data_IF_963095629545
#
_entry.id   IF_963095629545
#
_cell.length_a   1.000
_cell.length_b   1.000
_cell.length_c   1.000
_cell.angle_alpha   90.00
_cell.angle_beta   90.00
_cell.angle_gamma   90.00
#
_symmetry.space_group_name_H-M   'P 1'
#
loop_
_entity.id
_entity.type
_entity.pdbx_description
1 polymer ?
#
# COMPACT_ATOMS: atom_id res chain seq x y z
N UNK A 1 20.68 3.02 -1.66
CA UNK A 1 20.25 1.47 -1.86
C UNK A 1 19.61 1.38 -3.57
N UNK A 2 19.42 0.47 -4.00
CA UNK A 2 18.91 0.44 -5.47
C UNK A 2 18.57 -1.24 -5.77
N UNK A 3 17.68 -1.29 -5.85
CA UNK A 3 16.51 -1.95 -5.81
C UNK A 3 17.07 -3.51 -7.31
N UNK A 4 16.57 -4.97 -7.45
CA UNK A 4 16.52 -5.49 -8.54
C UNK A 4 15.11 -6.09 -8.93
N UNK A 5 14.27 -5.34 -8.85
CA UNK A 5 12.85 -6.13 -8.79
C UNK A 5 12.98 -6.50 -10.80
N UNK A 6 12.81 -7.90 -10.98
CA UNK A 6 12.53 -8.43 -11.71
C UNK A 6 10.93 -8.32 -12.51
N UNK A 7 10.31 -8.24 -13.51
CA UNK A 7 9.18 -8.50 -14.03
C UNK A 7 8.82 -10.01 -13.41
N UNK A 8 7.75 -10.19 -13.43
CA UNK A 8 7.12 -12.02 -12.88
C UNK A 8 7.52 -12.49 -14.42
N UNK A 9 7.99 -13.62 -14.35
CA UNK A 9 8.42 -14.86 -15.13
C UNK A 9 6.98 -15.13 -15.47
N UNK A 10 6.66 -15.26 -16.61
CA UNK A 10 5.53 -15.86 -17.58
C UNK A 10 5.70 -17.42 -17.83
N UNK A 11 6.80 -17.86 -17.99
CA UNK A 11 6.96 -19.33 -18.42
C UNK A 11 5.63 -20.72 -17.97
N UNK A 12 5.66 -20.65 -16.46
CA UNK A 12 4.23 -21.49 -16.41
C UNK A 12 3.12 -20.83 -16.68
N UNK A 13 2.54 -19.54 -17.07
CA UNK A 13 1.34 -19.19 -17.95
C UNK A 13 0.37 -20.26 -18.23
N UNK A 14 0.99 -21.22 -19.28
CA UNK A 14 0.24 -21.77 -19.96
C UNK A 14 -0.25 -23.21 -19.02
N UNK A 15 1.10 -23.32 -18.40
CA UNK A 15 0.59 -24.94 -17.19
C UNK A 15 -0.56 -23.96 -15.87
N UNK A 16 -0.18 -22.77 -15.83
CA UNK A 16 -0.81 -22.24 -14.85
C UNK A 16 -2.77 -22.34 -15.25
N UNK A 17 -2.92 -21.71 -16.13
CA UNK A 17 -4.53 -21.88 -17.31
C UNK A 17 -4.96 -22.88 -17.94
N UNK A 18 -4.03 -24.23 -18.08
CA UNK A 18 -4.53 -25.30 -18.54
C UNK A 18 -5.40 -25.77 -16.77
N UNK A 19 -4.30 -25.65 -15.90
CA UNK A 19 -4.61 -26.53 -14.43
C UNK A 19 -6.82 -25.74 -13.76
N UNK A 20 -6.00 -24.23 -14.18
CA UNK A 20 -7.27 -23.42 -13.81
C UNK A 20 -8.70 -23.96 -14.48
N UNK A 21 -8.57 -23.98 -15.84
CA UNK A 21 -9.27 -24.63 -16.99
C UNK A 21 -9.49 -26.27 -16.61
N UNK A 22 -9.17 -26.83 -15.88
CA UNK A 22 -9.31 -28.27 -16.00
C UNK A 22 -10.11 -28.51 -14.40
N UNK A 23 -10.15 -27.52 -13.64
CA UNK A 23 -11.02 -27.78 -12.28
C UNK A 23 -12.15 -27.94 -12.62
N UNK A 24 -13.05 -28.63 -11.72
CA UNK A 24 -14.60 -28.91 -12.03
C UNK A 24 -15.91 -27.76 -12.28
N UNK A 25 -15.57 -26.84 -12.81
CA UNK A 25 -16.14 -25.91 -13.08
C UNK A 25 -16.47 -25.80 -14.62
N UNK A 26 -17.26 -24.55 -15.46
CA UNK A 26 -17.04 -24.47 -16.15
C UNK A 26 -16.19 -22.81 -16.24
N UNK A 27 -15.42 -23.25 -18.06
CA UNK A 27 -14.33 -22.46 -17.85
C UNK A 27 -14.34 -20.41 -17.63
N UNK A 28 -13.75 -20.03 -17.18
CA UNK A 28 -13.85 -18.52 -16.55
C UNK A 28 -15.18 -17.77 -15.21
N UNK A 29 -15.84 -19.19 -14.89
CA UNK A 29 -16.86 -18.96 -14.41
C UNK A 29 -16.78 -18.39 -12.73
N UNK A 30 -15.17 -18.76 -12.11
CA UNK A 30 -14.73 -17.82 -10.83
C UNK A 30 -14.14 -16.85 -11.23
N UNK A 31 -13.92 -16.16 -12.21
CA UNK A 31 -13.59 -14.61 -12.82
C UNK A 31 -12.17 -14.39 -11.91
N UNK A 32 -12.19 -13.52 -11.11
CA UNK A 32 -11.77 -12.81 -10.22
C UNK A 32 -10.95 -13.64 -9.77
N UNK A 33 -11.06 -14.74 -8.92
CA UNK A 33 -10.35 -15.64 -8.19
C UNK A 33 -9.47 -16.53 -8.89
N UNK A 34 -9.89 -16.89 -10.16
CA UNK A 34 -9.44 -17.59 -11.57
C UNK A 34 -8.05 -16.14 -11.89
N UNK A 35 -8.06 -15.08 -11.93
CA UNK A 35 -7.10 -14.34 -12.15
C UNK A 35 -5.67 -14.31 -10.68
N UNK A 36 -6.63 -14.27 -9.98
CA UNK A 36 -5.47 -14.12 -8.26
C UNK A 36 -4.76 -15.20 -8.47
N UNK A 37 -5.64 -16.27 -8.46
CA UNK A 37 -5.04 -17.75 -8.26
C UNK A 37 -3.61 -17.82 -9.45
N UNK A 38 -3.83 -17.51 -10.51
CA UNK A 38 -2.92 -17.43 -11.84
C UNK A 38 -1.38 -16.32 -11.48
N UNK A 39 -2.32 -15.13 -10.76
CA UNK A 39 -0.94 -14.13 -10.48
C UNK A 39 0.07 -14.32 -9.18
N UNK A 40 -1.06 -15.00 -8.59
CA UNK A 40 -0.15 -15.85 -7.14
C UNK A 40 1.03 -16.66 -7.82
N UNK A 41 0.02 -17.69 -8.47
CA UNK A 41 1.33 -19.03 -9.19
C UNK A 41 2.82 -18.52 -9.95
N UNK A 42 2.31 -17.06 -11.01
CA UNK A 42 3.45 -17.14 -11.62
C UNK A 42 4.42 -15.85 -10.22
N UNK A 43 3.85 -15.13 -9.32
CA UNK A 43 4.72 -14.68 -8.51
C UNK A 43 5.59 -15.86 -7.80
N UNK A 44 4.99 -16.74 -7.71
CA UNK A 44 6.05 -17.67 -6.58
C UNK A 44 6.39 -19.04 -7.63
N UNK A 45 6.57 -18.76 -8.64
CA UNK A 45 6.75 -19.58 -9.70
C UNK A 45 6.23 -20.92 -9.41
N UNK A 46 5.03 -21.47 -8.87
CA UNK A 46 4.24 -22.64 -8.74
C UNK A 46 2.87 -22.75 -9.30
N UNK A 47 2.69 -24.17 -9.23
CA UNK A 47 1.00 -24.79 -9.47
C UNK A 47 0.20 -24.62 -8.06
N UNK A 48 1.08 -24.73 -7.22
CA UNK A 48 0.54 -24.91 -5.73
C UNK A 48 0.83 -23.40 -4.80
N UNK A 49 0.74 -22.64 -5.47
CA UNK A 49 1.22 -21.58 -4.02
C UNK A 49 0.17 -21.51 -3.17
N UNK A 50 0.83 -20.89 -1.82
CA UNK A 50 0.94 -20.61 -0.38
C UNK A 50 0.50 -19.38 -0.04
N UNK A 51 -0.30 -19.06 1.25
CA UNK A 51 -0.36 -17.85 1.94
C UNK A 51 0.63 -18.37 3.67
N UNK A 52 1.38 -17.69 3.60
CA UNK A 52 2.11 -17.57 4.69
C UNK A 52 2.31 -16.60 5.93
N UNK A 53 2.08 -16.44 6.73
CA UNK A 53 2.47 -15.95 7.76
C UNK A 53 1.86 -14.28 7.26
N UNK A 54 0.89 -13.83 7.17
CA UNK A 54 0.39 -13.02 6.54
C UNK A 54 0.54 -11.83 7.46
N UNK A 55 1.08 -10.50 7.14
CA UNK A 55 1.61 -9.40 7.57
C UNK A 55 0.60 -8.06 7.15
N UNK A 56 0.83 -7.10 8.27
CA UNK A 56 0.18 -5.93 7.79
C UNK A 56 0.96 -4.55 8.67
N UNK A 57 1.96 -4.14 8.11
CA UNK A 57 3.42 -3.27 8.05
C UNK A 57 2.70 -1.72 8.23
N UNK A 58 2.35 -1.52 9.36
CA UNK A 58 1.81 0.25 9.43
C UNK A 58 2.79 0.90 9.93
N UNK A 59 3.51 1.92 9.26
CA UNK A 59 4.23 3.05 8.88
C UNK A 59 2.86 4.41 9.64
N UNK A 60 4.23 4.98 10.42
CA UNK A 60 3.54 6.35 11.05
C UNK A 60 4.30 7.11 10.99
N UNK A 61 3.96 8.80 10.58
CA UNK A 61 4.76 9.83 10.80
C UNK A 61 3.71 11.33 10.44
N UNK A 62 5.09 12.00 11.32
CA UNK A 62 3.48 13.36 11.10
C UNK A 62 4.39 14.12 10.04
N UNK A 63 3.16 15.30 9.43
CA UNK A 63 4.02 16.29 8.07
C UNK A 63 3.63 17.66 8.75
N UNK A 64 4.64 18.39 8.47
CA UNK A 64 4.68 19.96 8.41
C UNK A 64 3.78 20.31 7.71
N UNK A 65 3.03 19.76 6.46
CA UNK A 65 1.99 20.70 6.12
C UNK A 65 0.59 20.93 6.91
N UNK A 66 0.67 20.21 8.16
CA UNK A 66 -0.44 20.23 8.48
C UNK A 66 -0.59 21.60 9.10
N UNK A 67 0.71 22.67 9.39
CA UNK A 67 -0.11 23.63 10.26
C UNK A 67 -0.59 24.48 9.08
N UNK A 68 -0.65 24.79 7.82
CA UNK A 68 -1.98 25.01 7.31
C UNK A 68 -2.84 24.58 7.09
N UNK A 69 -3.62 23.57 7.87
CA UNK A 69 -5.30 23.52 8.21
C UNK A 69 -5.15 22.92 7.58
N UNK A 70 -4.83 22.13 6.68
CA UNK A 70 -5.40 20.86 5.40
C UNK A 70 -5.70 19.36 5.93
N UNK A 71 -5.80 19.26 6.86
CA UNK A 71 -6.36 18.70 7.70
C UNK A 71 -7.55 18.73 8.85
N UNK A 72 -8.48 18.37 9.30
CA UNK A 72 -9.53 18.27 10.72
C UNK A 72 -9.06 17.57 11.64
N UNK A 73 -8.17 16.41 11.71
CA UNK A 73 -7.48 15.45 12.47
C UNK A 73 -6.00 16.61 12.79
N UNK A 74 -6.06 16.94 14.17
CA UNK A 74 -4.65 17.25 14.76
C UNK A 74 -3.57 16.49 14.55
N UNK A 75 -2.19 17.11 14.86
CA UNK A 75 -1.03 16.55 14.67
C UNK A 75 -1.05 15.29 15.86
N UNK A 76 -1.39 15.33 16.78
CA UNK A 76 -1.13 14.84 18.30
C UNK A 76 -1.77 13.12 17.77
N UNK A 77 -3.33 13.14 16.95
CA UNK A 77 -3.60 11.97 16.84
C UNK A 77 -2.95 11.22 16.20
N UNK A 78 -2.10 11.16 15.36
CA UNK A 78 -0.84 10.64 14.79
C UNK A 78 -0.08 9.86 16.10
N UNK A 79 0.22 9.96 16.92
CA UNK A 79 1.19 9.43 18.49
C UNK A 79 0.01 8.99 19.17
N UNK A 80 -1.34 9.21 19.39
CA UNK A 80 -2.21 8.74 20.16
C UNK A 80 -2.53 7.66 19.54
N UNK A 81 -3.02 7.55 18.28
CA UNK A 81 -3.41 6.36 17.49
C UNK A 81 -2.28 5.24 17.27
N UNK A 82 -0.79 5.82 17.25
CA UNK A 82 -0.16 4.63 17.27
C UNK A 82 0.28 4.00 18.65
N UNK A 83 0.22 4.74 19.70
CA UNK A 83 -0.38 4.02 21.09
C UNK A 83 -1.30 3.07 21.26
N UNK A 84 -2.33 3.41 20.48
CA UNK A 84 -3.52 2.80 20.40
C UNK A 84 -3.91 1.33 19.85
N UNK A 85 -3.39 1.08 18.71
CA UNK A 85 -2.89 0.41 17.52
C UNK A 85 -2.04 -1.15 18.59
N UNK A 86 -0.85 -0.18 19.04
CA UNK A 86 -0.21 -0.75 20.09
C UNK A 86 -0.92 -1.06 21.15
N UNK A 87 -2.10 -1.25 22.03
CA UNK A 87 -2.82 -1.66 22.40
C UNK A 87 -4.31 -2.84 22.38
N UNK A 88 -3.84 -2.89 20.84
CA UNK A 88 -4.89 -3.74 20.18
C UNK A 88 -6.63 -3.39 20.14
N UNK A 89 -6.72 -1.86 20.04
CA UNK A 89 -8.10 -1.60 20.57
C UNK A 89 -8.68 -1.21 19.24
N UNK A 90 -7.67 -0.73 17.80
CA UNK A 90 -8.16 0.12 16.81
C UNK A 90 -8.86 -0.64 15.48
N UNK A 91 -9.06 -0.02 15.01
CA UNK A 91 -9.91 -0.74 13.96
C UNK A 91 -8.75 -1.87 12.96
N UNK A 92 -7.97 -2.09 12.83
CA UNK A 92 -6.76 -2.57 11.84
C UNK A 92 -6.48 -3.82 12.95
N UNK A 93 -6.39 -3.81 14.07
CA UNK A 93 -6.62 -4.82 15.06
C UNK A 93 -7.19 -5.98 14.83
N UNK A 94 -8.95 -5.48 15.42
CA UNK A 94 -9.83 -6.57 15.03
C UNK A 94 -9.85 -7.55 13.25
N UNK A 95 -9.18 -6.16 12.71
CA UNK A 95 -9.33 -7.36 11.43
C UNK A 95 -8.05 -8.00 11.44
N UNK A 96 -6.75 -7.56 11.87
CA UNK A 96 -5.72 -8.69 11.43
C UNK A 96 -5.80 -9.73 12.27
N UNK A 97 -6.34 -9.55 13.68
CA UNK A 97 -6.87 -10.74 14.74
C UNK A 97 -7.80 -11.76 13.43
N UNK A 98 -8.87 -11.09 13.17
CA UNK A 98 -9.67 -11.96 12.26
C UNK A 98 -9.13 -12.91 11.33
N UNK A 99 -8.07 -12.30 10.54
CA UNK A 99 -7.77 -12.64 9.68
C UNK A 99 -6.17 -13.19 9.95
N UNK A 100 -5.88 -13.47 10.92
CA UNK A 100 -4.41 -14.14 10.95
C UNK A 100 -3.44 -13.15 10.67
N UNK A 101 -3.67 -12.14 10.68
CA UNK A 101 -2.41 -10.99 10.24
C UNK A 101 -1.69 -11.31 11.59
N UNK A 102 -0.67 -10.68 11.25
CA UNK A 102 0.69 -9.91 12.54
C UNK A 102 0.84 -8.23 11.95
N UNK A 103 0.16 -7.78 12.88
CA UNK A 103 0.30 -5.97 12.77
C UNK A 103 1.81 -5.96 13.45
N UNK A 104 2.74 -4.96 12.35
CA UNK A 104 3.96 -4.82 13.04
C UNK A 104 3.74 -3.45 12.77
N UNK A 105 4.07 -2.31 13.77
CA UNK A 105 4.07 -0.83 13.81
C UNK A 105 5.30 -0.31 13.70
N UNK A 106 5.82 1.21 12.82
CA UNK A 106 6.73 1.41 13.05
C UNK A 106 6.77 2.74 12.94
N UNK A 107 6.98 3.51 13.80
CA UNK A 107 7.76 5.10 13.82
C UNK A 107 8.70 5.62 13.05
N UNK A 108 8.02 5.71 11.90
CA UNK A 108 9.05 6.30 10.52
C UNK A 108 9.37 8.47 10.86
N UNK A 109 8.49 8.81 11.47
CA UNK A 109 8.95 10.24 12.07
C UNK A 109 7.53 10.83 12.65
N UNK A 110 7.00 10.35 13.29
CA UNK A 110 6.25 10.81 14.78
C UNK A 110 6.94 11.57 15.88
N UNK A 111 5.88 13.03 15.55
CA UNK A 111 6.44 13.78 16.22
C UNK A 111 6.23 13.81 17.91
N UNK A 112 6.46 12.93 18.18
CA UNK A 112 6.58 12.50 19.57
C UNK A 112 7.35 11.15 20.57
N UNK A 113 8.21 11.28 21.09
CA UNK A 113 9.09 10.35 21.59
C UNK A 113 8.21 9.33 22.21
N UNK A 114 8.31 8.38 21.61
CA UNK A 114 7.26 6.93 21.86
C UNK A 114 8.17 5.96 23.18
N UNK A 115 7.65 5.93 24.22
CA UNK A 115 8.07 5.57 24.85
C UNK A 115 8.71 4.00 24.39
N UNK A 116 9.79 3.55 25.12
CA UNK A 116 10.33 1.98 24.83
C UNK A 116 9.20 0.84 25.47
N UNK A 117 8.71 -0.58 24.70
CA UNK A 117 8.82 -1.35 25.36
C UNK A 117 6.92 -1.21 24.97
N UNK A 118 6.35 -0.69 24.18
CA UNK A 118 5.11 -0.71 23.35
C UNK A 118 4.95 -1.56 22.06
N UNK A 119 5.92 -2.47 21.35
CA UNK A 119 5.80 -2.91 20.55
C UNK A 119 5.95 -1.90 19.05
N UNK A 120 6.41 -1.21 18.99
CA UNK A 120 6.66 -0.02 17.89
C UNK A 120 8.03 -0.18 17.90
N UNK A 121 8.44 -0.41 16.57
CA UNK A 121 9.69 -0.45 15.75
C UNK A 121 9.95 0.95 15.33
N UNK A 122 11.27 1.65 15.96
CA UNK A 122 12.02 2.63 16.16
C UNK A 122 12.69 2.58 14.69
N UNK A 123 12.25 3.38 13.80
CA UNK A 123 12.83 3.52 12.50
C UNK A 123 12.52 5.38 12.38
N UNK A 124 12.62 5.99 12.84
CA UNK A 124 12.68 7.26 12.94
C UNK A 124 13.65 8.32 12.38
N UNK A 125 13.34 8.93 11.21
CA UNK A 125 14.29 9.21 10.63
C UNK A 125 14.54 10.81 11.47
N UNK A 126 13.12 11.42 11.35
CA UNK A 126 13.04 12.85 12.10
C UNK A 126 11.51 12.94 12.83
N UNK A 127 11.70 14.12 13.48
CA UNK A 127 10.13 14.10 14.36
C UNK A 127 9.58 14.92 13.10
N UNK A 128 8.31 15.02 12.58
CA UNK A 128 8.05 15.59 11.33
C UNK A 128 8.84 15.79 10.19
N UNK A 129 8.03 15.62 8.93
CA UNK A 129 8.51 16.27 7.69
C UNK A 129 8.76 17.91 8.10
N UNK A 130 9.79 18.56 6.99
CA UNK A 130 9.53 19.90 6.87
C UNK A 130 7.93 20.26 6.06
N UNK A 131 8.01 21.45 6.14
CA UNK A 131 7.00 21.53 5.46
C UNK A 131 6.86 21.88 4.39
N UNK A 132 6.66 21.43 2.96
CA UNK A 132 6.89 21.49 1.83
C UNK A 132 6.13 22.43 0.87
N UNK A 133 5.67 23.24 2.00
CA UNK A 133 4.97 24.70 0.86
C UNK A 133 6.09 26.06 0.98
N UNK A 134 6.68 25.70 2.00
CA UNK A 134 8.36 26.46 1.76
C UNK A 134 9.25 25.81 1.19
N UNK A 135 9.93 24.20 1.81
CA UNK A 135 10.99 23.72 1.11
C UNK A 135 10.62 22.35 1.03
N UNK A 136 11.27 21.38 0.81
CA UNK A 136 11.21 20.06 0.31
C UNK A 136 10.83 19.29 2.12
N UNK A 137 9.69 18.50 1.76
CA UNK A 137 10.04 17.50 3.25
C UNK A 137 10.41 17.10 3.70
N UNK A 138 11.51 16.57 2.95
CA UNK A 138 12.97 15.63 3.50
C UNK A 138 14.18 16.17 2.35
N UNK A 139 15.54 15.79 2.60
CA UNK A 139 16.13 15.63 2.07
C UNK A 139 16.93 14.80 1.61
N UNK A 140 17.62 14.70 0.37
CA UNK A 140 18.18 13.24 -0.08
C UNK A 140 18.48 12.45 0.77
N UNK A 141 19.32 12.66 1.63
CA UNK A 141 20.18 11.83 2.72
C UNK A 141 18.77 10.91 3.34
N UNK A 142 17.49 11.61 4.21
CA UNK A 142 16.27 11.43 4.74
C UNK A 142 15.85 10.49 3.64
N UNK A 143 15.59 10.61 2.59
CA UNK A 143 14.72 10.16 1.77
C UNK A 143 15.36 8.77 1.56
N UNK A 144 16.25 8.49 1.13
CA UNK A 144 17.57 7.45 0.87
C UNK A 144 17.32 6.30 2.43
N UNK A 145 17.44 7.14 3.35
CA UNK A 145 17.08 6.33 4.92
C UNK A 145 16.06 6.14 5.07
N UNK A 146 14.53 6.16 4.00
CA UNK A 146 13.73 6.09 4.21
C UNK A 146 13.26 5.11 3.56
N UNK A 147 13.79 5.06 2.46
CA UNK A 147 13.51 3.77 1.16
C UNK A 147 14.06 2.22 2.06
N UNK A 148 15.61 2.60 2.99
CA UNK A 148 16.22 1.59 3.12
C UNK A 148 15.69 0.63 4.68
N UNK A 149 15.62 1.89 5.17
CA UNK A 149 14.81 1.47 6.72
C UNK A 149 13.24 0.74 6.23
N UNK A 150 12.64 1.22 5.81
CA UNK A 150 11.40 0.25 4.96
C UNK A 150 12.06 -1.20 4.38
N UNK A 151 12.67 -1.31 3.58
CA UNK A 151 13.46 -2.53 2.95
C UNK A 151 13.77 -3.83 4.49
N UNK A 152 14.75 -2.64 4.78
CA UNK A 152 15.05 -3.55 6.32
C UNK A 152 13.87 -4.29 7.04
N UNK A 153 12.68 -3.66 7.37
CA UNK A 153 11.24 -4.22 7.96
C UNK A 153 10.64 -5.25 7.21
N UNK A 154 10.92 -5.42 5.83
CA UNK A 154 10.73 -6.31 5.18
C UNK A 154 11.53 -7.46 5.27
N UNK A 155 12.96 -6.88 5.45
CA UNK A 155 14.10 -8.16 5.27
C UNK A 155 13.62 -8.75 6.90
N UNK A 156 13.90 -8.45 8.19
CA UNK A 156 13.49 -8.67 9.59
C UNK A 156 12.23 -9.37 9.26
N UNK A 157 10.79 -9.28 8.67
CA UNK A 157 9.56 -9.96 8.70
C UNK A 157 9.95 -11.33 8.22
N UNK A 158 10.45 -11.09 6.92
CA UNK A 158 10.63 -12.10 5.61
C UNK A 158 11.85 -13.37 6.33
N UNK A 159 12.81 -12.54 7.32
CA UNK A 159 14.11 -13.63 7.74
C UNK A 159 13.08 -14.55 8.89
N UNK A 160 12.52 -13.93 9.56
CA UNK A 160 12.09 -14.26 10.73
C UNK A 160 11.13 -15.48 10.83
N UNK A 161 10.14 -14.80 9.71
CA UNK A 161 8.69 -15.62 9.58
C UNK A 161 8.80 -16.66 8.61
N UNK A 162 9.51 -16.41 7.18
CA UNK A 162 9.34 -16.85 5.95
C UNK A 162 7.73 -15.92 5.00
N UNK A 163 7.31 -14.94 5.95
CA UNK A 163 6.42 -13.88 5.14
C UNK A 163 6.99 -13.81 3.80
N UNK A 164 5.39 -14.02 2.97
CA UNK A 164 5.29 -14.49 1.62
C UNK A 164 3.90 -13.46 1.16
N UNK A 165 3.48 -13.00 1.92
CA UNK A 165 2.03 -11.95 1.58
C UNK A 165 2.51 -10.81 3.26
N UNK A 166 2.49 -9.37 2.36
CA UNK A 166 2.30 -8.62 3.13
C UNK A 166 0.94 -7.08 2.64
N UNK A 167 0.75 -6.86 3.43
CA UNK A 167 -0.30 -5.58 3.34
C UNK A 167 0.37 -3.80 3.90
N UNK A 168 0.21 -3.09 3.57
CA UNK A 168 0.85 -1.87 4.16
C UNK A 168 -0.54 -0.71 4.60
N UNK A 169 -0.13 -0.58 5.94
CA UNK A 169 -0.44 0.47 6.48
C UNK A 169 -0.28 2.05 6.46
N UNK A 170 -0.66 2.69 6.96
CA UNK A 170 -0.24 4.34 7.38
C UNK A 170 -0.63 5.06 8.14
N UNK A 171 0.40 5.99 9.43
CA UNK A 171 -1.00 6.47 9.87
C UNK A 171 -0.22 7.89 9.82
N UNK A 172 -0.72 9.27 9.57
CA UNK A 172 -0.13 10.51 9.48
C UNK A 172 -1.27 11.50 9.74
N UNK A 173 -1.30 12.49 10.38
CA UNK A 173 -2.14 13.75 9.67
C UNK A 173 -1.67 14.66 9.25
N UNK A 174 -2.76 15.21 7.71
CA UNK A 174 -2.03 15.55 6.56
C UNK A 174 -1.58 14.62 5.24
N UNK A 175 -1.05 13.39 5.84
CA UNK A 175 -0.84 12.36 4.58
C UNK A 175 -1.40 12.53 3.36
N UNK A 176 -3.12 12.95 3.21
CA UNK A 176 -3.87 12.83 2.19
C UNK A 176 -3.18 13.85 1.08
N UNK A 177 -3.05 15.15 1.75
CA UNK A 177 -2.21 16.00 1.27
C UNK A 177 -0.59 15.80 0.02
N UNK A 178 0.11 14.94 0.97
CA UNK A 178 1.17 14.73 0.16
C UNK A 178 0.88 13.38 -1.09
N UNK A 179 -0.33 12.33 -0.67
CA UNK A 179 -0.95 11.41 -1.67
C UNK A 179 -1.37 12.11 -3.15
N UNK A 180 -2.03 13.33 -2.72
CA UNK A 180 -2.60 14.35 -3.65
C UNK A 180 -1.80 14.72 -4.55
N UNK A 181 -0.53 15.00 -3.67
CA UNK A 181 0.66 15.63 -4.80
C UNK A 181 1.09 14.60 -5.69
N UNK A 182 1.32 13.44 -5.28
CA UNK A 182 2.12 12.23 -5.94
C UNK A 182 1.52 12.23 -6.82
N UNK A 183 -0.35 12.02 -6.35
CA UNK A 183 -0.88 11.80 -7.62
C UNK A 183 -1.21 12.73 -9.00
N UNK A 184 -0.83 13.91 -8.41
CA UNK A 184 -0.58 14.58 -9.45
C UNK A 184 0.39 14.85 -10.29
N UNK A 185 1.76 14.29 -9.81
CA UNK A 185 2.86 14.86 -10.47
C UNK A 185 3.14 13.35 -11.07
N UNK A 186 2.85 12.32 -10.54
CA UNK A 186 2.91 10.95 -11.56
C UNK A 186 1.52 11.02 -12.43
N UNK A 187 0.94 10.88 -12.31
CA UNK A 187 -0.37 10.65 -13.20
C UNK A 187 -0.95 12.12 -14.62
N UNK A 188 -0.65 13.49 -13.75
CA UNK A 188 -1.01 14.45 -14.85
C UNK A 188 -2.22 14.75 -14.68
N UNK A 189 -3.11 13.79 -13.57
CA UNK A 189 -4.48 14.43 -13.56
C UNK A 189 -4.23 15.54 -12.65
N UNK A 190 -5.70 16.74 -13.21
CA UNK A 190 -5.77 17.91 -12.57
C UNK A 190 -5.63 17.79 -11.28
N UNK A 191 -4.63 18.65 -10.03
CA UNK A 191 -4.63 18.98 -9.21
C UNK A 191 -6.31 18.66 -8.43
N UNK A 192 -6.73 19.59 -8.48
CA UNK A 192 -8.17 19.44 -8.10
C UNK A 192 -9.18 18.38 -7.98
N UNK A 193 -8.88 17.22 -8.86
CA UNK A 193 -9.37 15.83 -9.14
C UNK A 193 -8.66 14.93 -8.00
N UNK A 194 -7.33 15.54 -7.78
CA UNK A 194 -6.49 14.78 -6.68
C UNK A 194 -6.91 15.18 -5.01
N UNK A 195 -7.66 15.85 -4.53
CA UNK A 195 -8.05 16.18 -3.57
C UNK A 195 -9.20 16.16 -3.00
N UNK A 196 -9.57 15.24 -1.47
CA UNK A 196 -10.38 14.94 -0.99
C UNK A 196 -10.63 15.45 0.11
N UNK A 197 -11.81 15.17 0.67
CA UNK A 197 -12.13 15.53 2.27
C UNK A 197 -11.23 14.96 3.25
N UNK A 198 -10.23 13.73 2.99
CA UNK A 198 -9.63 13.18 3.85
C UNK A 198 -10.21 13.14 5.09
N UNK A 199 -9.16 13.12 6.18
CA UNK A 199 -10.49 13.20 7.35
C UNK A 199 -12.01 13.87 7.93
N UNK A 200 -11.94 14.15 6.87
CA UNK A 200 -13.24 14.84 6.75
C UNK A 200 -13.75 16.31 6.63
N UNK A 201 -12.78 17.18 5.91
CA UNK A 201 -12.34 18.57 5.66
C UNK A 201 -14.41 18.98 4.76
N UNK A 202 -14.47 19.74 5.02
CA UNK A 202 -15.96 20.65 4.04
C UNK A 202 -15.61 20.84 3.15
N UNK A 203 -16.77 21.97 2.63
CA UNK A 203 -16.33 22.20 1.07
C UNK A 203 -15.64 23.22 1.25
N UNK A 204 -14.77 24.20 2.32
CA UNK A 204 -14.36 25.55 2.84
C UNK A 204 -12.99 24.79 2.58
N UNK A 205 -12.71 23.70 3.03
CA UNK A 205 -11.20 23.29 4.26
C UNK A 205 -10.90 22.21 2.69
N UNK A 206 -11.97 22.01 1.68
CA UNK A 206 -10.95 21.10 0.75
C UNK A 206 -10.80 22.42 -0.10
N UNK A 207 -11.75 23.19 -0.70
CA UNK A 207 -10.91 24.38 -1.35
C UNK A 207 -9.60 25.46 -0.60
N UNK A 208 -9.54 25.39 0.37
CA UNK A 208 -8.35 25.39 1.19
C UNK A 208 -7.10 24.93 0.90
N UNK A 209 -7.39 23.81 1.37
CA UNK A 209 -6.28 22.56 0.32
C UNK A 209 -5.89 22.73 -0.52
N UNK A 210 -7.12 23.10 -1.38
CA UNK A 210 -6.64 23.22 -2.91
C UNK A 210 -5.27 24.52 -2.99
N UNK A 211 -5.96 25.73 -2.17
CA UNK A 211 -5.12 26.62 -2.89
C UNK A 211 -3.99 26.31 -1.91
N UNK A 212 -3.51 25.74 -0.45
CA UNK A 212 -2.30 25.41 -0.06
C UNK A 212 -1.67 24.46 -1.08
N UNK A 213 -2.20 23.37 -2.12
CA UNK A 213 -1.49 22.61 -2.43
C UNK A 213 -0.91 23.11 -3.88
N UNK A 214 -1.88 24.58 -4.35
CA UNK A 214 -1.62 24.80 -5.32
C UNK A 214 -0.52 25.66 -5.37
N UNK A 215 -0.16 26.38 -4.21
CA UNK A 215 0.91 27.21 -3.93
C UNK A 215 1.70 26.55 -3.66
N UNK A 216 1.99 25.37 -2.90
CA UNK A 216 3.03 24.82 -2.93
C UNK A 216 3.69 24.02 -4.40
N UNK A 217 3.07 23.38 -4.92
CA UNK A 217 3.49 23.46 -5.86
C UNK A 217 4.10 24.04 -6.82
N UNK A 218 3.44 25.51 -7.32
CA UNK A 218 4.12 26.73 -7.60
C UNK A 218 5.98 26.76 -7.18
N UNK A 219 5.98 26.38 -5.75
CA UNK A 219 7.40 26.91 -5.61
C UNK A 219 8.22 25.70 -5.51
N UNK A 220 7.68 24.75 -5.96
CA UNK A 220 8.65 23.39 -6.35
C UNK A 220 9.88 23.90 -6.92
N UNK A 221 10.93 23.41 -6.62
CA UNK A 221 12.11 23.88 -7.21
C UNK A 221 13.39 22.88 -7.49
N UNK A 222 12.92 21.57 -7.77
CA UNK A 222 13.19 20.20 -7.43
C UNK A 222 13.68 20.20 -9.30
N UNK A 223 14.64 19.17 -9.27
CA UNK A 223 15.15 18.50 -10.62
C UNK A 223 14.49 18.03 -11.61
N UNK A 224 12.81 17.95 -11.09
CA UNK A 224 11.94 17.23 -11.85
C UNK A 224 11.57 15.66 -12.00
N UNK A 225 12.90 14.98 -11.15
CA UNK A 225 13.10 13.49 -11.03
C UNK A 225 12.05 13.33 -10.29
N UNK A 226 11.81 11.27 -10.33
CA UNK A 226 10.84 11.03 -9.80
C UNK A 226 10.99 10.48 -7.66
N UNK A 227 12.48 11.11 -7.52
CA UNK A 227 12.89 10.96 -6.07
C UNK A 227 12.86 12.27 -6.14
N UNK A 228 13.26 13.30 -6.42
CA UNK A 228 13.04 15.10 -6.23
C UNK A 228 11.02 14.90 -5.99
N UNK A 229 10.65 15.06 -6.58
CA UNK A 229 9.14 14.73 -6.72
C UNK A 229 8.42 13.89 -5.02
N UNK A 230 9.07 13.06 -5.06
CA UNK A 230 8.30 11.85 -3.83
C UNK A 230 9.25 13.24 -2.71
N UNK A 231 10.53 13.06 -2.19
CA UNK A 231 11.42 13.65 -1.55
C UNK A 231 10.25 14.95 -1.24
N UNK A 232 10.39 15.90 -2.01
CA UNK A 232 9.63 17.40 -1.98
C UNK A 232 8.21 17.61 -1.17
N UNK A 233 7.20 16.74 -1.61
CA UNK A 233 6.15 16.33 -1.07
C UNK A 233 5.83 15.34 -0.21
N UNK A 234 6.38 14.42 -0.11
CA UNK A 234 6.41 12.86 0.54
C UNK A 234 6.23 13.03 2.32
N UNK A 235 6.01 11.99 2.71
CA UNK A 235 6.20 11.73 3.80
C UNK A 235 7.22 11.21 4.41
N UNK A 236 7.81 10.82 5.34
CA UNK A 236 8.60 9.93 6.16
C UNK A 236 8.07 8.24 6.10
N UNK A 237 6.64 8.24 6.60
CA UNK A 237 5.94 6.78 6.63
C UNK A 237 5.56 6.33 5.18
N UNK A 238 5.27 7.28 3.72
CA UNK A 238 4.76 7.12 2.49
C UNK A 238 6.23 6.12 2.22
N UNK A 239 7.59 7.02 1.80
CA UNK A 239 8.08 7.01 1.54
C UNK A 239 9.04 5.41 2.18
N UNK A 240 8.98 5.53 3.45
CA UNK A 240 9.43 3.89 3.94
C UNK A 240 8.54 2.91 3.30
N UNK A 241 7.06 3.26 3.42
CA UNK A 241 6.33 1.88 2.90
C UNK A 241 6.53 2.23 1.20
N UNK A 242 7.47 2.85 0.47
CA UNK A 242 7.42 2.63 -0.90
C UNK A 242 8.98 1.70 -1.05
N UNK A 243 10.07 2.23 -0.22
CA UNK A 243 11.17 1.05 -0.10
C UNK A 243 10.59 0.02 0.69
N UNK A 244 9.94 -0.14 1.42
CA UNK A 244 9.23 -1.49 1.76
C UNK A 244 8.58 -3.01 0.94
N UNK A 245 7.45 -1.82 -0.29
CA UNK A 245 6.86 -2.56 -1.57
C UNK A 245 7.85 -2.60 -2.57
N UNK A 246 8.75 -2.22 -2.79
CA UNK A 246 10.15 -2.57 -3.57
C UNK A 246 10.87 -3.54 -2.69
N UNK A 247 11.35 -3.77 -1.68
CA UNK A 247 11.52 -5.35 -1.12
C UNK A 247 11.31 -6.20 -1.21
N UNK A 248 9.91 -6.05 -1.03
CA UNK A 248 8.50 -6.95 -0.71
C UNK A 248 8.36 -7.91 -2.35
N UNK A 249 8.76 -6.65 -3.37
CA UNK A 249 8.39 -7.49 -5.00
C UNK A 249 9.61 -7.74 -5.09
N UNK A 250 11.21 -7.47 -4.43
CA UNK A 250 12.47 -8.40 -4.83
C UNK A 250 12.23 -9.71 -4.08
N UNK A 251 11.45 -9.70 -3.06
CA UNK A 251 11.70 -11.13 -2.26
C UNK A 251 10.41 -12.33 -3.07
N UNK A 252 9.88 -11.88 -4.09
CA UNK A 252 8.96 -12.62 -4.62
C UNK A 252 7.45 -12.65 -3.55
N UNK A 253 7.28 -11.76 -2.64
CA UNK A 253 6.17 -11.35 -1.96
C UNK A 253 4.45 -10.92 -2.55
N UNK A 254 3.43 -11.22 -2.51
CA UNK A 254 2.34 -10.75 -2.85
C UNK A 254 2.27 -9.62 -2.18
N UNK A 255 2.01 -8.66 -2.74
CA UNK A 255 1.54 -7.12 -2.13
C UNK A 255 0.14 -6.79 -1.96
N UNK A 256 -0.25 -6.58 -0.80
CA UNK A 256 -1.89 -6.08 -0.81
C UNK A 256 -1.85 -4.96 -0.85
N UNK A 257 -2.36 -3.74 -1.98
CA UNK A 257 -2.31 -2.33 -1.61
C UNK A 257 -3.32 -2.00 -1.25
N UNK A 258 -3.54 -1.05 -0.26
CA UNK A 258 -4.53 -0.53 0.65
C UNK A 258 -5.62 0.24 -0.14
N UNK A 259 -5.82 1.75 0.54
CA UNK A 259 -6.56 2.38 0.24
C UNK A 259 -5.81 3.92 -0.77
N UNK A 260 -6.28 5.16 -0.99
CA UNK A 260 -6.21 6.16 -1.45
C UNK A 260 -4.22 6.57 -1.38
N UNK A 261 -4.00 6.41 0.14
CA UNK A 261 -2.30 6.63 0.80
C UNK A 261 -1.46 5.60 0.14
N UNK A 262 -2.04 4.44 0.35
CA UNK A 262 -1.09 3.25 -0.25
C UNK A 262 -1.07 3.05 -1.71
N UNK A 263 -2.28 3.10 -2.49
CA UNK A 263 -2.30 3.05 -3.85
C UNK A 263 -1.35 4.73 -4.53
N UNK A 264 -1.39 5.85 -3.85
CA UNK A 264 -0.06 6.49 -4.40
C UNK A 264 1.06 6.07 -4.04
N UNK A 265 1.52 5.06 -3.15
CA UNK A 265 2.94 4.73 -2.64
C UNK A 265 3.24 3.54 -3.54
N UNK A 266 2.58 2.93 -4.02
CA UNK A 266 2.95 1.96 -5.24
C UNK A 266 2.86 2.61 -6.46
N UNK A 267 1.90 3.38 -6.52
CA UNK A 267 2.13 4.55 -7.95
C UNK A 267 3.74 4.67 -7.93
N UNK A 268 3.82 5.80 -6.74
CA UNK A 268 5.28 6.32 -6.62
C UNK A 268 6.43 4.93 -6.75
N UNK A 269 6.12 3.94 -6.29
CA UNK A 269 7.37 2.85 -6.75
C UNK A 269 7.27 2.47 -7.56
N UNK A 270 5.95 2.32 -8.66
CA UNK A 270 6.11 2.08 -9.70
C UNK A 270 6.77 3.05 -11.28
N UNK A 271 6.79 4.44 -10.46
CA UNK A 271 7.58 5.10 -11.23
C UNK A 271 8.78 5.00 -11.09
N UNK A 272 9.62 4.24 -10.36
CA UNK A 272 11.06 3.59 -9.95
C UNK A 272 11.24 2.63 -10.36
N UNK A 273 10.58 1.60 -10.07
CA UNK A 273 10.39 0.52 -10.84
C UNK A 273 9.29 -0.22 -10.80
N UNK A 274 9.05 0.03 -12.26
CA UNK A 274 7.29 -0.97 -12.91
C UNK A 274 7.06 -2.07 -12.31
N UNK A 275 7.95 -2.87 -12.38
CA UNK A 275 8.27 -4.39 -12.36
C UNK A 275 7.09 -4.48 -10.83
N UNK A 276 7.16 -3.47 -10.03
CA UNK A 276 6.27 -3.80 -8.93
C UNK A 276 5.45 -4.16 -8.63
N UNK A 277 4.45 -3.28 -9.75
CA UNK A 277 3.24 -3.87 -10.22
C UNK A 277 2.71 -4.93 -10.33
N UNK A 278 3.77 -5.68 -10.53
CA UNK A 278 3.53 -7.38 -11.23
C UNK A 278 2.98 -7.73 -9.80
N UNK A 279 3.90 -7.88 -8.76
CA UNK A 279 3.14 -8.68 -7.40
C UNK A 279 3.06 -7.93 -6.65
N UNK A 280 1.80 -7.03 -7.29
CA UNK A 280 0.53 -5.69 -6.46
C UNK A 280 -0.72 -6.48 -6.75
N UNK A 281 -1.17 -6.76 -5.30
CA UNK A 281 -3.00 -6.70 -5.57
C UNK A 281 -4.15 -6.07 -4.76
N UNK A 282 -4.96 -5.16 -5.64
CA UNK A 282 -5.18 -3.88 -4.93
C UNK A 282 -6.26 -4.33 -4.43
N UNK A 283 -6.73 -4.18 -2.73
CA UNK A 283 -7.38 -4.58 -2.22
C UNK A 283 -9.00 -4.47 -2.26
N UNK A 284 -8.88 -2.92 -2.32
CA UNK A 284 -10.18 -2.46 -2.30
C UNK A 284 -9.80 -0.60 -3.24
N UNK A 285 -11.25 -0.42 -3.68
CA UNK A 285 -11.39 1.22 -3.67
C UNK A 285 -11.90 1.76 -2.66
N UNK A 286 -11.50 2.74 -2.31
CA UNK A 286 -11.44 3.57 -1.19
C UNK A 286 -12.71 5.01 -1.99
N UNK A 287 -12.90 5.26 -0.52
CA UNK A 287 -14.23 6.99 -1.23
C UNK A 287 -13.35 7.69 -1.10
N UNK A 288 -12.07 8.02 -0.53
CA UNK A 288 -11.28 9.18 -1.58
C UNK A 288 -11.58 9.75 -2.72
N UNK A 289 -12.22 10.91 -3.32
CA UNK A 289 -12.47 11.09 -4.43
C UNK A 289 -11.28 10.90 -5.58
N UNK A 290 -9.82 11.33 -5.05
CA UNK A 290 -8.84 10.88 -6.25
C UNK A 290 -8.79 9.02 -6.76
N UNK A 291 -8.58 8.39 -5.67
CA UNK A 291 -8.93 6.63 -5.55
C UNK A 291 -9.31 6.06 -7.12
N UNK A 292 -10.42 6.38 -7.37
CA UNK A 292 -10.95 5.59 -8.66
C UNK A 292 -10.18 5.98 -9.32
N UNK A 293 -9.83 7.27 -9.87
CA UNK A 293 -8.91 8.04 -10.93
C UNK A 293 -7.59 7.38 -11.04
N UNK A 294 -7.28 7.21 -9.88
CA UNK A 294 -5.96 6.63 -9.73
C UNK A 294 -5.50 5.24 -10.35
N UNK A 295 -6.52 3.77 -9.63
CA UNK A 295 -7.07 3.15 -10.24
C UNK A 295 -6.90 2.79 -11.33
N UNK A 296 -7.83 3.86 -12.33
CA UNK A 296 -7.79 3.60 -13.61
C UNK A 296 -6.60 4.07 -14.35
N UNK A 297 -6.05 5.08 -13.59
CA UNK A 297 -4.58 5.78 -14.45
C UNK A 297 -3.61 4.68 -14.19
N UNK A 298 -3.45 3.78 -13.27
CA UNK A 298 -2.50 2.53 -13.32
C UNK A 298 -3.10 1.19 -13.67
N UNK A 299 -4.45 1.09 -15.10
CA UNK A 299 -5.04 0.23 -15.38
C UNK A 299 -5.48 -1.13 -14.55
N UNK A 300 -5.73 -0.72 -13.41
CA UNK A 300 -6.08 -2.19 -12.27
C UNK A 300 -7.27 -2.06 -11.76
N UNK A 301 -7.90 -2.88 -11.10
CA UNK A 301 -9.24 -3.15 -10.53
C UNK A 301 -9.05 -3.88 -8.98
N UNK A 302 -9.42 -2.15 -8.21
CA UNK A 302 -9.26 -3.40 -6.53
C UNK A 302 -10.76 -4.33 -6.65
N UNK A 303 -10.10 -5.22 -5.56
CA UNK A 303 -11.25 -6.12 -5.22
C UNK A 303 -12.45 -5.81 -4.54
N UNK A 304 -12.34 -5.50 -3.64
CA UNK A 304 -13.25 -4.67 -3.02
C UNK A 304 -13.91 -3.04 -2.91
N UNK A 305 -15.11 -3.20 -2.66
CA UNK A 305 -15.94 -1.30 -3.19
C UNK A 305 -17.02 -1.56 -1.69
N UNK A 306 -16.57 -0.81 -0.47
CA UNK A 306 -17.48 -0.63 0.57
C UNK A 306 -17.13 0.17 1.10
N UNK A 307 -16.58 1.53 0.45
CA UNK A 307 -16.75 2.78 1.01
C UNK A 307 -16.18 3.30 2.24
N UNK A 308 -15.01 2.25 2.21
CA UNK A 308 -14.16 2.56 3.50
C UNK A 308 -12.90 3.65 3.40
N UNK A 309 -12.63 4.51 4.33
CA UNK A 309 -11.68 5.24 4.32
C UNK A 309 -11.31 5.86 5.45
N UNK A 310 -10.59 4.64 5.86
CA UNK A 310 -9.99 4.64 7.13
C UNK A 310 -8.35 4.61 7.23
N UNK A 311 -7.73 3.89 6.11
CA UNK A 311 -6.34 3.52 5.78
C UNK A 311 -6.01 2.60 6.97
N UNK A 312 -5.50 2.96 7.69
CA UNK A 312 -4.47 1.68 8.36
C UNK A 312 -4.08 0.27 7.82
N UNK A 313 -4.23 0.23 6.67
CA UNK A 313 -4.25 -1.37 5.86
C UNK A 313 -5.61 -2.10 6.16
N UNK A 314 -6.51 -1.20 6.29
CA UNK A 314 -7.84 -1.61 6.93
C UNK A 314 -8.43 -2.53 5.38
N UNK A 315 -8.88 -2.03 4.31
CA UNK A 315 -9.56 -2.22 3.37
C UNK A 315 -8.38 -3.21 2.68
N UNK A 316 -7.21 -3.60 2.44
CA UNK A 316 -6.13 -4.71 2.21
C UNK A 316 -6.62 -5.93 3.02
N UNK A 317 -6.44 -5.74 4.32
CA UNK A 317 -6.85 -7.06 5.56
C UNK A 317 -8.07 -7.59 4.91
N UNK A 318 -8.97 -6.64 5.08
CA UNK A 318 -11.04 -6.79 4.79
C UNK A 318 -10.69 -7.62 3.18
N UNK A 319 -9.73 -7.58 2.02
CA UNK A 319 -9.98 -8.10 1.07
C UNK A 319 -9.01 -9.23 1.00
N UNK A 320 -8.68 -10.06 1.98
CA UNK A 320 -7.60 -11.37 2.03
C UNK A 320 -8.14 -12.48 1.83
N UNK A 321 -9.47 -12.72 2.74
CA UNK A 321 -10.18 -13.60 2.54
C UNK A 321 -10.03 -13.74 0.86
N UNK A 322 -10.77 -13.13 -0.05
CA UNK A 322 -10.92 -13.08 -1.33
C UNK A 322 -9.43 -13.79 -2.14
N UNK A 323 -8.24 -13.60 -1.66
CA UNK A 323 -7.17 -14.11 -1.79
C UNK A 323 -7.12 -15.22 -1.89
N UNK A 324 -7.39 -15.43 -0.52
CA UNK A 324 -7.07 -16.56 0.54
C UNK A 324 -7.90 -18.13 -0.36
N UNK A 325 -9.59 -17.52 -1.11
CA UNK A 325 -10.29 -18.61 -1.20
C UNK A 325 -9.52 -18.53 -2.77
N UNK A 326 -9.20 -17.83 -3.62
CA UNK A 326 -8.18 -18.12 -4.77
C UNK A 326 -6.86 -18.94 -4.76
N UNK A 327 -6.64 -18.66 -3.84
CA UNK A 327 -5.10 -19.81 -3.57
C UNK A 327 -5.94 -21.08 -3.16
N UNK A 328 -6.90 -21.31 -2.17
CA UNK A 328 -7.27 -22.47 -1.75
C UNK A 328 -8.64 -23.45 -3.19
N UNK A 329 -9.00 -22.67 -4.03
CA UNK A 329 -9.51 -23.00 -5.41
C UNK A 329 -8.38 -23.74 -6.41
N UNK A 330 -7.25 -23.43 -5.91
CA UNK A 330 -6.65 -23.68 -7.24
C UNK A 330 -5.51 -24.88 -6.77
N UNK A 331 -6.08 -25.01 -5.28
CA UNK A 331 -5.09 -26.07 -4.83
C UNK A 331 -6.34 -27.47 -3.56
N UNK A 332 -7.54 -27.02 -3.96
CA UNK A 332 -8.30 -27.64 -3.24
C UNK A 332 -9.73 -28.51 -4.10
N UNK A 333 -9.45 -27.36 -5.15
CA UNK A 333 -10.75 -28.18 -6.16
C UNK A 333 -10.48 -29.28 -7.15
N UNK A 334 -11.21 -30.23 -6.94
CA UNK A 334 -10.75 -31.56 -7.82
C UNK A 334 -10.61 -30.73 -9.67
N UNK A 335 -9.94 -31.84 -10.34
CA UNK A 335 -9.90 -31.72 -11.42
C UNK A 335 -10.85 -32.64 -12.29
N UNK A 336 -10.91 -32.35 -13.60
CA UNK A 336 -12.47 -33.12 -14.06
C UNK A 336 -11.84 -34.65 -14.48
N UNK A 337 -10.46 -34.90 -14.35
CA UNK A 337 -9.72 -36.26 -14.24
C UNK A 337 -10.09 -36.80 -12.85
N UNK A 338 -10.03 -36.12 -11.41
CA UNK A 338 -10.11 -36.61 -10.36
C UNK A 338 -11.97 -37.29 -10.21
N UNK A 339 -12.39 -36.57 -10.98
CA UNK A 339 -14.03 -37.02 -10.34
C UNK A 339 -14.97 -37.00 -12.05
N UNK A 340 -16.14 -38.47 -11.39
CA UNK A 340 -16.78 -38.81 -12.55
C UNK A 340 -18.16 -37.73 -12.87
N UNK A 341 -16.94 -36.36 -13.41
CA UNK A 341 -18.54 -35.27 -13.95
C UNK A 341 -17.82 -35.19 -15.61
N UNK A 342 -18.75 -34.79 -16.09
CA UNK A 342 -18.76 -34.58 -17.42
C UNK A 342 -17.92 -33.58 -18.08
N UNK A 343 -16.68 -33.48 -19.06
CA UNK A 343 -16.54 -32.05 -18.93
C UNK A 343 -17.32 -32.10 -20.81
N UNK A 344 -17.94 -30.82 -20.94
CA UNK A 344 -18.76 -30.41 -21.90
C UNK A 344 -18.33 -29.15 -22.43
N UNK A 345 -16.82 -28.57 -22.40
CA UNK A 345 -16.07 -27.58 -22.86
C UNK A 345 -15.07 -27.62 -23.68
#
# INVERSE_FOLDING_TARGET
>A
MTFSIQPVDTALKAAVTDKIDNLTKPKGSLGRLEELAARICLIQQTLTPELRHPHNVLFAADHGVIAEGVSVSPKEVTWQQLGHFSKGGAGINFLCDQHGFRLVLVDAGVDYNIPAGHGIIDKKVRKSTRHFRHEAAMTDGEFRLCLERGAEVIDEIHDSTGCNIVSFGEMGSGNTSSSSMWMHLFTGIPLKQCIGAGAGLDSDGIRHKYEVLSDALSRYDGDGSVESKMAWFGGYEMVMAVGAMLRAAELGMVIIVDGFIMTSCILAASRLYPAVLDYAVFGHQGDESGHKLMLENLGVRALLHLDLRLGEGSGAVCAYPIIESAVRMINHMDSFKDVNVTKYF
#
